data_IF_901219067550
#
_entry.id   IF_901219067550
#
_cell.length_a   1.000
_cell.length_b   1.000
_cell.length_c   1.000
_cell.angle_alpha   90.00
_cell.angle_beta   90.00
_cell.angle_gamma   90.00
#
_symmetry.space_group_name_H-M   'P 1'
#
loop_
_entity.id
_entity.type
_entity.pdbx_description
1 polymer ?
#
# COMPACT_ATOMS: atom_id res chain seq x y z
N UNK A 1 -15.99 3.12 -16.60
CA UNK A 1 -14.76 3.08 -16.85
C UNK A 1 -13.52 3.54 -15.75
N UNK A 2 -12.71 2.83 -15.37
CA UNK A 2 -11.83 3.02 -14.64
C UNK A 2 -10.66 4.29 -15.08
N UNK A 3 -10.35 5.39 -14.81
CA UNK A 3 -9.72 6.42 -14.97
C UNK A 3 -8.35 5.76 -14.79
N UNK A 4 -7.30 6.24 -15.38
CA UNK A 4 -6.25 5.94 -15.50
C UNK A 4 -5.57 6.92 -13.96
N UNK A 5 -4.47 5.93 -13.50
CA UNK A 5 -4.31 6.00 -11.91
C UNK A 5 -3.12 6.73 -12.58
N UNK A 6 -3.32 8.23 -12.00
CA UNK A 6 -2.38 9.23 -12.12
C UNK A 6 -1.29 9.71 -11.35
N UNK A 7 -0.21 8.88 -11.33
CA UNK A 7 1.21 8.56 -10.42
C UNK A 7 1.72 10.01 -10.01
N UNK A 8 2.21 10.29 -8.79
CA UNK A 8 3.24 11.29 -8.78
C UNK A 8 4.15 11.45 -9.32
N UNK A 9 4.79 12.78 -9.33
CA UNK A 9 6.02 12.93 -10.55
C UNK A 9 7.07 12.75 -10.03
N UNK A 10 7.00 12.49 -8.87
CA UNK A 10 8.82 11.99 -8.22
C UNK A 10 8.86 10.42 -8.37
N UNK A 11 8.05 9.70 -8.30
CA UNK A 11 7.54 8.59 -8.77
C UNK A 11 8.62 8.37 -9.96
N UNK A 12 7.79 9.02 -11.00
CA UNK A 12 7.55 8.65 -12.81
C UNK A 12 9.27 8.74 -12.76
N UNK A 13 9.61 9.87 -12.28
CA UNK A 13 10.86 10.48 -12.35
C UNK A 13 12.02 9.69 -11.82
N UNK A 14 11.73 8.90 -10.39
CA UNK A 14 12.80 8.29 -9.71
C UNK A 14 12.55 6.68 -9.91
N UNK A 15 11.82 6.12 -10.82
CA UNK A 15 11.46 4.66 -10.95
C UNK A 15 10.75 4.71 -11.77
N UNK A 16 11.37 4.88 -13.37
CA UNK A 16 10.25 4.75 -14.83
C UNK A 16 9.95 3.43 -14.96
N UNK A 17 11.13 2.51 -14.75
CA UNK A 17 10.69 0.94 -14.77
C UNK A 17 9.87 0.66 -14.03
N UNK A 18 9.68 0.91 -12.94
CA UNK A 18 8.21 0.71 -12.08
C UNK A 18 6.90 1.01 -12.34
N UNK A 19 7.40 2.16 -12.64
CA UNK A 19 6.22 3.34 -13.48
C UNK A 19 5.45 2.42 -14.47
N UNK A 20 6.52 2.30 -15.36
CA UNK A 20 5.69 1.44 -16.55
C UNK A 20 5.12 0.27 -16.41
N UNK A 21 5.93 -0.63 -16.02
CA UNK A 21 5.30 -2.32 -15.04
C UNK A 21 4.02 -1.55 -13.87
N UNK A 22 3.79 -0.89 -13.94
CA UNK A 22 2.54 -0.55 -12.71
C UNK A 22 1.19 -0.13 -13.95
N UNK A 23 1.64 0.39 -14.91
CA UNK A 23 1.12 0.97 -16.39
C UNK A 23 0.37 -0.31 -17.08
N UNK A 24 1.24 -1.09 -17.54
CA UNK A 24 1.34 -2.23 -18.18
C UNK A 24 0.24 -3.33 -17.14
N UNK A 25 0.40 -2.98 -16.11
CA UNK A 25 0.08 -4.25 -15.07
C UNK A 25 -0.95 -3.83 -15.10
N UNK A 26 -1.87 -3.03 -15.65
CA UNK A 26 -3.52 -2.65 -15.28
C UNK A 26 -3.28 -2.04 -14.12
N UNK A 27 -3.08 -1.59 -12.90
CA UNK A 27 -3.28 -1.51 -11.92
C UNK A 27 -5.02 -0.59 -11.68
N UNK A 28 -5.46 -1.26 -10.79
CA UNK A 28 -6.89 -0.97 -10.41
C UNK A 28 -6.83 -0.77 -9.17
N UNK A 29 -7.48 0.50 -8.40
CA UNK A 29 -7.27 0.16 -7.07
C UNK A 29 -8.70 0.88 -6.38
N UNK A 30 -9.33 0.43 -5.16
CA UNK A 30 -10.79 0.52 -4.66
C UNK A 30 -11.30 2.34 -4.45
N UNK A 31 -12.37 2.60 -4.55
CA UNK A 31 -12.56 4.13 -4.04
C UNK A 31 -11.97 4.53 -2.95
N UNK A 32 -11.67 3.52 -1.65
CA UNK A 32 -11.63 3.89 -0.85
C UNK A 32 -10.36 4.10 0.21
N UNK A 33 -9.13 3.47 -1.49
CA UNK A 33 -7.94 3.84 -1.12
C UNK A 33 -7.59 5.11 -0.80
N UNK A 34 -6.67 5.71 -0.59
CA UNK A 34 -6.51 6.79 -0.53
C UNK A 34 -5.17 7.22 -0.70
N UNK A 35 -3.91 6.60 -0.52
CA UNK A 35 -2.95 6.20 -1.29
C UNK A 35 -2.40 5.00 -1.13
N UNK A 36 -1.33 5.38 -2.25
CA UNK A 36 -0.64 3.70 -2.71
C UNK A 36 0.65 4.11 -2.31
N UNK A 37 1.60 3.38 -1.70
CA UNK A 37 2.88 3.44 -1.20
C UNK A 37 3.72 1.97 -1.59
N UNK A 38 4.72 2.49 -2.44
CA UNK A 38 6.03 1.31 -2.80
C UNK A 38 7.10 1.39 -2.05
N UNK A 39 7.54 0.12 -2.06
CA UNK A 39 8.43 -0.38 -0.65
C UNK A 39 8.96 -1.67 -1.78
N UNK A 40 10.03 -1.97 -0.68
CA UNK A 40 11.13 -3.01 -1.35
C UNK A 40 11.93 -2.87 -2.66
N UNK A 41 12.49 -3.93 -3.23
CA UNK A 41 13.17 -4.05 -4.50
C UNK A 41 12.89 -3.58 -5.83
N UNK A 42 11.78 -3.18 -5.94
CA UNK A 42 11.14 -2.42 -7.05
C UNK A 42 10.77 -1.17 -6.99
N UNK A 43 10.91 -0.80 -5.19
CA UNK A 43 11.25 0.48 -4.96
C UNK A 43 12.68 1.46 -4.72
N UNK A 44 12.78 2.16 -3.94
CA UNK A 44 14.02 2.86 -3.89
C UNK A 44 15.06 2.01 -3.08
N UNK A 45 14.60 0.70 -2.35
CA UNK A 45 15.36 0.20 -1.60
C UNK A 45 16.32 -0.37 -2.85
N UNK A 46 15.81 -0.23 -4.40
CA UNK A 46 16.36 -1.14 -5.55
C UNK A 46 16.83 -2.00 -5.54
N UNK A 47 17.79 -2.76 -6.40
CA UNK A 47 17.70 -4.53 -6.37
C UNK A 47 16.92 -4.92 -6.78
N UNK A 48 16.29 -5.04 -7.34
CA UNK A 48 15.07 -5.58 -8.26
C UNK A 48 15.82 -6.76 -9.40
N UNK A 49 15.24 -8.04 -9.05
CA UNK A 49 15.71 -9.00 -10.03
C UNK A 49 14.43 -8.73 -11.15
N UNK A 50 14.62 -9.67 -11.86
CA UNK A 50 13.56 -10.29 -12.98
C UNK A 50 12.32 -10.83 -12.29
N UNK A 51 12.70 -11.78 -11.59
CA UNK A 51 11.56 -12.70 -10.57
C UNK A 51 10.84 -11.70 -9.30
N UNK A 52 11.68 -10.55 -9.22
CA UNK A 52 11.13 -9.70 -7.85
C UNK A 52 9.65 -9.31 -8.03
N UNK A 53 9.34 -9.60 -6.84
CA UNK A 53 7.53 -9.07 -6.31
C UNK A 53 7.93 -7.52 -6.55
N UNK A 54 6.65 -7.25 -6.78
CA UNK A 54 6.10 -5.14 -6.57
C UNK A 54 5.37 -5.55 -5.08
N UNK A 55 6.43 -4.79 -4.08
CA UNK A 55 5.41 -4.55 -2.78
C UNK A 55 4.38 -3.01 -2.76
N UNK A 56 3.28 -3.95 -2.23
CA UNK A 56 2.62 -2.41 -2.34
C UNK A 56 1.28 -2.26 -1.16
N UNK A 57 1.47 -0.91 -0.56
CA UNK A 57 0.75 -0.59 0.72
C UNK A 57 -1.07 0.20 -0.39
N UNK A 58 -1.95 -0.08 0.44
CA UNK A 58 -2.62 0.23 -0.47
C UNK A 58 -3.58 1.15 1.01
N UNK A 59 -3.23 1.93 1.36
CA UNK A 59 -4.02 2.84 2.42
C UNK A 59 -5.03 3.08 2.61
N UNK A 60 -6.11 3.07 3.11
CA UNK A 60 -7.39 3.37 2.94
C UNK A 60 -8.28 4.04 4.26
N UNK A 61 -9.23 4.51 3.59
CA UNK A 61 -10.62 5.59 4.76
C UNK A 61 -11.44 4.62 5.28
N UNK A 62 -11.53 3.65 6.54
CA UNK A 62 -12.27 3.57 6.65
C UNK A 62 -14.26 4.18 5.95
N UNK A 63 -15.28 3.22 6.04
CA UNK A 63 -16.23 3.96 6.13
C UNK A 63 -16.85 4.55 7.15
N UNK A 64 -17.26 5.66 7.77
CA UNK A 64 -17.53 6.06 8.74
C UNK A 64 -18.64 5.05 9.98
N UNK A 65 -19.66 4.41 9.14
CA UNK A 65 -20.80 3.82 9.42
C UNK A 65 -20.17 2.07 9.57
N UNK A 66 -18.91 1.48 9.22
CA UNK A 66 -18.27 0.09 9.14
C UNK A 66 -18.61 -0.48 10.22
N UNK A 67 -19.51 -1.77 10.63
CA UNK A 67 -19.84 -2.34 11.32
C UNK A 67 -18.99 -3.15 11.56
N UNK A 68 -18.18 -4.27 12.60
CA UNK A 68 -17.49 -5.02 12.77
C UNK A 68 -17.39 -6.13 12.15
N UNK A 69 -19.19 -6.94 12.10
CA UNK A 69 -19.19 -7.70 11.15
C UNK A 69 -18.22 -7.50 9.87
N UNK A 70 -18.57 -6.45 9.03
CA UNK A 70 -18.44 -5.58 7.64
C UNK A 70 -16.58 -5.66 7.56
N UNK A 71 -16.41 -5.41 8.76
CA UNK A 71 -14.45 -5.24 8.74
C UNK A 71 -13.61 -5.57 7.64
N UNK A 72 -13.45 -6.95 8.08
CA UNK A 72 -12.40 -8.19 7.19
C UNK A 72 -13.43 -8.13 5.56
N UNK A 73 -14.37 -8.48 5.29
CA UNK A 73 -15.05 -8.23 4.05
C UNK A 73 -14.88 -7.10 3.28
N UNK A 74 -15.31 -5.73 3.61
CA UNK A 74 -14.42 -5.35 3.43
C UNK A 74 -13.10 -4.46 2.73
N UNK A 75 -11.81 -5.04 3.72
CA UNK A 75 -10.29 -4.98 3.21
C UNK A 75 -10.21 -6.14 2.46
N UNK A 76 -10.82 -6.99 2.50
CA UNK A 76 -10.93 -8.13 1.32
C UNK A 76 -11.54 -7.41 -0.29
N UNK A 77 -12.05 -6.79 -0.01
CA UNK A 77 -12.82 -6.29 -1.45
C UNK A 77 -12.09 -5.09 -1.41
N UNK A 78 -11.34 -4.40 -0.71
CA UNK A 78 -10.10 -3.58 -1.76
C UNK A 78 -8.88 -4.13 -2.24
N UNK A 79 -8.70 -5.35 -1.26
CA UNK A 79 -7.61 -6.30 -1.90
C UNK A 79 -7.92 -6.69 -3.40
N UNK A 80 -9.10 -7.14 -3.44
CA UNK A 80 -9.35 -8.51 -4.68
C UNK A 80 -9.62 -7.15 -5.89
N UNK A 81 -10.35 -5.97 -5.06
CA UNK A 81 -10.31 -4.89 -6.41
C UNK A 81 -8.98 -4.47 -7.37
N UNK A 82 -7.74 -4.58 -6.42
CA UNK A 82 -6.60 -4.51 -7.11
C UNK A 82 -5.78 -6.24 -7.56
N UNK A 83 -6.09 -7.15 -6.93
CA UNK A 83 -5.55 -8.25 -7.52
C UNK A 83 -6.05 -8.96 -8.22
N UNK A 84 -7.36 -8.80 -8.59
CA UNK A 84 -8.17 -9.15 -9.53
C UNK A 84 -8.18 -8.40 -10.85
N UNK A 85 -7.87 -7.16 -10.94
CA UNK A 85 -7.29 -6.56 -12.13
C UNK A 85 -5.96 -6.52 -12.44
N UNK A 86 -5.12 -7.30 -11.88
CA UNK A 86 -3.99 -7.52 -12.13
C UNK A 86 -3.33 -8.32 -13.31
N UNK A 87 -2.42 -7.61 -14.08
CA UNK A 87 -2.00 -8.01 -15.45
C UNK A 87 -1.12 -8.46 -15.72
N UNK A 88 0.03 -8.88 -15.17
CA UNK A 88 1.14 -8.73 -15.19
C UNK A 88 1.63 -10.41 -14.45
N UNK A 89 3.22 -10.60 -15.07
CA UNK A 89 3.83 -11.76 -14.44
C UNK A 89 4.58 -11.74 -13.43
N UNK A 90 5.04 -10.16 -13.45
CA UNK A 90 5.03 -9.33 -12.01
C UNK A 90 4.63 -10.06 -10.63
N UNK A 91 4.18 -10.34 -10.01
CA UNK A 91 3.27 -10.76 -8.80
C UNK A 91 3.16 -9.41 -7.81
N UNK A 92 1.92 -9.02 -7.90
CA UNK A 92 1.88 -8.03 -6.40
C UNK A 92 1.65 -8.72 -5.49
N UNK A 93 2.72 -8.00 -4.38
CA UNK A 93 2.84 -7.86 -2.72
C UNK A 93 1.89 -7.38 -2.04
N UNK A 94 0.79 -6.99 -1.79
CA UNK A 94 -0.52 -6.30 -1.70
C UNK A 94 -0.71 -6.41 -0.01
N UNK A 95 -0.72 -5.48 0.38
CA UNK A 95 -1.44 -5.02 1.80
C UNK A 95 -2.63 -4.06 2.23
N UNK A 96 -3.40 -3.80 2.12
CA UNK A 96 -4.21 -3.02 2.56
C UNK A 96 -4.04 -2.69 4.11
N UNK A 97 -3.72 -1.38 4.31
CA UNK A 97 -3.57 -1.28 5.36
C UNK A 97 -4.31 -0.03 5.99
N UNK A 98 -5.18 0.37 7.12
CA UNK A 98 -5.60 0.97 7.79
C UNK A 98 -5.01 1.82 9.37
N UNK A 99 -5.64 2.54 9.67
CA UNK A 99 -5.25 3.79 10.51
C UNK A 99 -5.57 2.63 11.89
N UNK A 100 -5.17 2.45 12.97
CA UNK A 100 -5.56 1.96 14.14
C UNK A 100 -5.61 3.00 15.18
N UNK A 101 -4.80 4.26 14.98
CA UNK A 101 -5.07 5.39 15.53
C UNK A 101 -5.08 6.58 14.98
N UNK A 102 -5.42 8.10 14.93
CA UNK A 102 -6.21 9.16 14.05
C UNK A 102 -4.34 9.75 14.07
N UNK A 103 -3.72 9.31 13.10
CA UNK A 103 -2.33 9.79 13.31
C UNK A 103 -2.14 10.12 11.72
N UNK A 104 -2.54 9.68 10.46
CA UNK A 104 -2.67 9.85 8.99
C UNK A 104 -1.33 8.99 8.62
N UNK A 105 -0.98 8.12 9.15
CA UNK A 105 -0.27 7.16 8.75
C UNK A 105 1.07 8.25 7.86
N UNK A 106 1.31 9.41 8.37
CA UNK A 106 2.66 9.81 8.17
C UNK A 106 3.66 9.54 8.04
N UNK A 107 3.99 8.04 8.74
CA UNK A 107 5.19 7.48 8.96
C UNK A 107 5.09 6.83 7.53
N UNK A 108 4.55 6.64 6.54
CA UNK A 108 4.28 5.80 5.48
C UNK A 108 4.92 7.10 3.82
N UNK A 109 4.85 7.46 4.70
CA UNK A 109 5.17 9.33 3.66
C UNK A 109 6.52 9.67 3.32
N UNK A 110 7.72 9.09 3.71
CA UNK A 110 8.93 9.24 3.68
C UNK A 110 10.16 8.30 3.34
N UNK A 111 11.24 8.65 2.70
CA UNK A 111 12.14 7.57 2.01
C UNK A 111 13.34 7.23 3.27
N UNK A 112 13.16 7.96 4.51
CA UNK A 112 13.75 7.34 5.57
C UNK A 112 13.04 7.54 6.95
N UNK A 113 13.07 7.05 7.96
CA UNK A 113 12.71 6.57 9.16
C UNK A 113 13.03 8.10 10.35
N UNK A 114 12.05 8.66 10.24
CA UNK A 114 11.74 9.79 11.77
C UNK A 114 11.32 9.42 12.92
N UNK A 115 11.82 9.60 13.89
CA UNK A 115 10.89 9.41 15.23
C UNK A 115 9.62 9.96 15.67
N UNK A 116 9.55 11.41 15.13
CA UNK A 116 8.93 12.44 15.33
C UNK A 116 7.50 12.41 13.89
N UNK A 117 7.73 11.18 13.32
CA UNK A 117 6.56 10.86 12.49
C UNK A 117 5.47 9.86 12.64
N UNK A 118 5.94 9.08 13.91
CA UNK A 118 4.58 8.07 14.55
C UNK A 118 4.54 8.54 15.58
N UNK A 119 3.36 9.35 16.24
CA UNK A 119 3.16 9.03 18.20
C UNK A 119 3.46 7.89 18.72
N UNK A 120 3.47 7.22 18.30
CA UNK A 120 3.32 5.68 19.02
C UNK A 120 5.39 4.78 18.75
N UNK A 121 5.64 5.43 17.72
CA UNK A 121 7.14 5.26 18.00
C UNK A 121 7.70 4.05 16.92
N UNK A 122 6.43 3.38 16.16
CA UNK A 122 6.71 2.89 14.60
C UNK A 122 6.08 1.55 14.98
N UNK A 123 6.04 0.99 16.37
CA UNK A 123 5.31 -0.55 16.32
C UNK A 123 3.94 -0.76 16.12
N UNK A 124 3.47 -2.10 15.36
CA UNK A 124 1.70 -1.79 15.27
C UNK A 124 1.38 -0.38 15.19
N UNK A 125 1.95 0.34 14.30
CA UNK A 125 1.29 1.55 14.41
C UNK A 125 -0.04 1.62 13.17
N UNK A 126 -0.44 0.86 12.92
CA UNK A 126 -1.34 0.45 11.93
C UNK A 126 -2.05 -1.09 11.58
N UNK A 127 -2.73 -1.38 11.41
CA UNK A 127 -3.64 -3.00 11.34
C UNK A 127 -3.64 -2.73 9.49
N UNK A 128 -3.50 -4.20 9.33
CA UNK A 128 -3.85 -4.67 7.51
C UNK A 128 -4.14 -5.92 7.39
N UNK A 129 -4.59 -5.83 6.04
CA UNK A 129 -5.23 -7.44 5.64
C UNK A 129 -4.14 -7.79 4.88
N UNK A 130 -3.72 -8.83 4.28
CA UNK A 130 -3.06 -9.13 3.29
C UNK A 130 -3.29 -10.65 2.85
N UNK A 131 -3.15 -11.66 1.94
CA UNK A 131 -3.35 -12.64 1.47
C UNK A 131 -1.36 -13.19 1.05
N UNK A 132 -0.94 -14.21 2.08
CA UNK A 132 0.86 -13.65 1.23
C UNK A 132 0.87 -15.82 2.12
N UNK A 133 1.27 -16.75 1.17
CA UNK A 133 2.06 -17.96 1.50
C UNK A 133 0.66 -19.13 2.35
N UNK A 134 -1.13 -18.91 1.64
CA UNK A 134 -1.48 -19.37 2.36
C UNK A 134 -2.25 -18.67 3.70
N UNK A 135 -1.84 -17.54 3.99
CA UNK A 135 -2.17 -16.99 4.83
C UNK A 135 -3.60 -15.85 4.24
N UNK A 136 -4.74 -15.82 4.81
CA UNK A 136 -5.61 -14.78 4.12
C UNK A 136 -6.47 -14.50 5.31
N UNK A 137 -6.07 -13.25 5.64
CA UNK A 137 -7.12 -12.56 7.06
C UNK A 137 -6.26 -10.80 7.34
N UNK A 138 -7.24 -10.69 8.12
CA UNK A 138 -7.09 -9.40 9.11
C UNK A 138 -5.78 -9.66 10.31
N UNK A 139 -5.17 -8.60 10.37
CA UNK A 139 -3.36 -8.61 11.01
C UNK A 139 -3.65 -7.16 11.80
N UNK A 140 -3.64 -7.29 13.56
CA UNK A 140 -3.41 -6.52 14.13
C UNK A 140 -2.54 -7.28 15.55
N UNK A 141 -1.68 -6.20 15.62
CA UNK A 141 -0.83 -6.21 16.82
C UNK A 141 0.28 -7.43 16.82
N UNK A 142 1.28 -7.79 15.48
CA UNK A 142 1.69 -8.38 14.91
C UNK A 142 2.95 -8.08 15.02
N UNK A 143 3.32 -6.96 16.02
CA UNK A 143 4.78 -6.59 16.35
C UNK A 143 5.51 -5.89 14.95
N UNK A 144 4.69 -5.73 13.95
CA UNK A 144 5.12 -4.46 12.63
C UNK A 144 5.65 -3.75 13.27
N UNK A 145 7.10 -3.40 12.55
CA UNK A 145 7.99 -2.45 12.53
C UNK A 145 7.75 -1.33 11.87
N UNK A 146 7.46 -0.47 11.32
CA UNK A 146 7.35 0.46 10.08
C UNK A 146 8.51 1.03 9.33
N UNK A 147 9.59 0.89 10.86
CA UNK A 147 11.16 1.65 10.23
C UNK A 147 11.78 0.49 9.48
N UNK A 148 11.16 -0.72 9.71
CA UNK A 148 12.16 -2.38 8.53
C UNK A 148 11.35 -2.18 7.03
N UNK A 149 9.62 -1.24 6.93
CA UNK A 149 8.99 -0.81 5.68
C UNK A 149 10.19 -0.28 5.10
N UNK A 150 11.22 0.71 5.34
CA UNK A 150 11.70 1.86 4.53
C UNK A 150 13.03 1.29 3.62
N UNK A 151 13.19 1.94 2.19
CA UNK A 151 12.18 2.72 2.18
C UNK A 151 10.99 3.17 1.72
N UNK A 152 10.25 3.99 2.19
CA UNK A 152 8.51 4.24 1.57
C UNK A 152 9.11 5.38 0.41
N UNK A 153 7.75 5.04 -0.89
CA UNK A 153 7.77 6.26 -1.60
C UNK A 153 5.79 6.11 -1.87
N UNK A 154 5.28 7.15 -1.39
CA UNK A 154 4.02 7.26 -1.47
C UNK A 154 4.20 7.49 -3.32
N UNK A 155 3.61 6.79 -4.16
CA UNK A 155 3.46 6.89 -5.29
C UNK A 155 2.12 6.99 -6.34
N UNK A 156 1.09 7.39 -5.32
CA UNK A 156 0.14 8.30 -5.36
C UNK A 156 -0.94 8.62 -4.55
N UNK A 157 -1.91 9.58 -4.50
CA UNK A 157 -2.58 9.75 -3.40
C UNK A 157 -4.23 10.23 -4.26
N UNK A 158 -5.20 10.48 -3.54
CA UNK A 158 -6.55 10.16 -3.47
C UNK A 158 -6.94 11.82 -4.01
N UNK A 159 -6.74 12.58 -4.90
CA UNK A 159 -6.99 13.89 -4.70
C UNK A 159 -8.32 14.17 -3.79
N UNK A 160 -7.76 15.28 -3.00
CA UNK A 160 -9.41 15.58 -2.28
C UNK A 160 -9.57 16.88 -3.03
N UNK A 161 -10.69 16.78 -3.08
CA UNK A 161 -12.03 17.43 -4.09
C UNK A 161 -12.63 18.57 -2.63
#
# INVERSE_FOLDING_TARGET
MTQPINFSTAFVRSLPDTHALLQAAHLVIHPNVVRIVLHGSRGLAGRARPDSDIDLSLIVDLPANLEVTQFEPFLREVFETTFNAWHSEVEPDLAVIFETRPCGLLCFTRENWQDGLCCIGGLDCFGLYKVQKGFNGLVTNAGIQVKRMYPCLEIWRRAIG
#
